data_IF_968440563753
#
_entry.id   IF_968440563753
#
_cell.length_a   1.000
_cell.length_b   1.000
_cell.length_c   1.000
_cell.angle_alpha   90.00
_cell.angle_beta   90.00
_cell.angle_gamma   90.00
#
_symmetry.space_group_name_H-M   'P 1'
#
loop_
_entity.id
_entity.type
_entity.pdbx_description
1 polymer ?
#
# COMPACT_ATOMS: atom_id res chain seq x y z
N UNK A 1 19.74 7.59 6.87
CA UNK A 1 19.68 6.35 7.58
C UNK A 1 18.94 6.21 9.00
N UNK A 2 19.49 7.19 9.88
CA UNK A 2 18.84 6.94 11.06
C UNK A 2 17.34 6.91 11.36
N UNK A 3 16.71 7.98 10.81
CA UNK A 3 14.95 8.64 10.66
C UNK A 3 14.50 7.48 9.72
N UNK A 4 14.79 6.66 8.92
CA UNK A 4 14.22 5.67 8.32
C UNK A 4 13.94 4.30 9.52
N UNK A 5 15.04 3.62 9.94
CA UNK A 5 15.37 3.02 10.92
C UNK A 5 14.03 3.24 12.15
N UNK A 6 14.30 4.38 12.35
CA UNK A 6 13.31 5.21 13.58
C UNK A 6 11.96 4.80 13.40
N UNK A 7 11.63 5.18 12.50
CA UNK A 7 9.72 5.42 11.96
C UNK A 7 9.81 3.87 11.26
N UNK A 8 10.10 2.64 11.53
CA UNK A 8 10.40 1.56 10.96
C UNK A 8 9.90 0.93 12.26
N UNK A 9 10.83 1.22 13.35
CA UNK A 9 10.96 1.24 14.72
C UNK A 9 9.27 1.25 15.04
N UNK A 10 8.87 2.64 15.44
CA UNK A 10 7.76 3.07 15.82
C UNK A 10 6.73 2.27 15.07
N UNK A 11 6.22 2.24 13.58
CA UNK A 11 5.41 2.10 13.32
C UNK A 11 5.47 0.06 13.52
N UNK A 12 6.36 -0.50 13.84
CA UNK A 12 6.51 -1.86 14.32
C UNK A 12 6.24 -2.11 15.51
N UNK A 13 6.44 -1.27 16.82
CA UNK A 13 5.72 -1.28 17.75
C UNK A 13 4.50 -0.96 18.12
N UNK A 14 3.91 -0.63 16.57
CA UNK A 14 2.15 0.27 16.71
C UNK A 14 2.30 1.96 17.57
N UNK A 15 3.50 2.42 17.66
CA UNK A 15 3.32 3.55 18.05
C UNK A 15 2.81 4.82 16.61
N UNK A 16 3.31 4.86 15.42
CA UNK A 16 2.47 5.19 14.29
C UNK A 16 1.43 4.07 14.01
N UNK A 17 0.19 4.63 13.55
CA UNK A 17 -0.72 3.70 12.77
C UNK A 17 -0.86 3.86 11.46
N UNK A 18 -0.20 5.08 10.88
CA UNK A 18 -0.54 5.27 9.51
C UNK A 18 0.99 5.63 9.06
N UNK A 19 1.66 5.09 8.04
CA UNK A 19 2.98 5.40 7.85
C UNK A 19 2.51 5.36 5.90
N UNK A 20 2.89 6.17 5.59
CA UNK A 20 3.28 7.07 4.12
C UNK A 20 4.93 6.76 3.28
N UNK A 21 4.52 6.15 2.79
CA UNK A 21 5.84 5.97 1.62
C UNK A 21 5.92 5.72 -0.10
N UNK A 22 6.98 5.66 -0.39
CA UNK A 22 6.92 5.53 -1.78
C UNK A 22 7.22 3.82 -2.69
N UNK A 23 7.05 3.79 -3.29
CA UNK A 23 6.80 2.40 -3.97
C UNK A 23 7.87 1.54 -3.78
N UNK A 24 9.04 2.70 -4.17
CA UNK A 24 10.06 1.25 -3.94
C UNK A 24 11.01 0.73 -2.73
N UNK A 25 10.11 1.22 -1.18
CA UNK A 25 10.29 0.63 -0.16
C UNK A 25 9.41 -0.28 -0.11
N UNK A 26 8.63 -0.94 -0.68
CA UNK A 26 8.18 -2.60 -0.77
C UNK A 26 9.13 -3.19 -1.55
N UNK A 27 10.09 -2.89 -2.21
CA UNK A 27 11.62 -3.87 -2.46
C UNK A 27 12.50 -3.86 -1.70
N UNK A 28 12.22 -3.03 -0.17
CA UNK A 28 13.98 -2.94 0.57
C UNK A 28 13.37 -3.15 1.91
N UNK A 29 12.13 -3.17 2.48
CA UNK A 29 12.05 -3.41 3.69
C UNK A 29 11.01 -4.45 4.06
N UNK A 30 11.30 -5.28 4.83
CA UNK A 30 10.40 -5.64 5.53
C UNK A 30 9.73 -5.39 6.71
N UNK A 31 8.35 -4.63 6.35
CA UNK A 31 7.43 -3.75 7.51
C UNK A 31 5.86 -4.66 6.79
N UNK A 32 5.39 -5.74 7.88
CA UNK A 32 4.22 -6.26 7.25
C UNK A 32 3.20 -5.43 7.98
N UNK A 33 2.22 -5.24 7.56
CA UNK A 33 1.35 -4.36 7.84
C UNK A 33 -0.30 -4.77 8.07
N UNK A 34 -1.00 -4.56 8.43
CA UNK A 34 -2.56 -5.10 8.29
C UNK A 34 -3.27 -4.94 7.35
N UNK A 35 -3.18 -3.61 6.65
CA UNK A 35 -3.54 -2.96 5.86
C UNK A 35 -2.59 -2.08 4.56
N UNK A 36 -2.58 -2.46 3.28
CA UNK A 36 -1.90 -1.52 2.26
C UNK A 36 -2.38 -1.03 1.23
N UNK A 37 -2.65 0.40 1.22
CA UNK A 37 -2.80 0.93 0.47
C UNK A 37 -2.18 1.58 -0.46
N UNK A 38 -2.47 1.39 -1.48
CA UNK A 38 -1.61 1.92 -2.93
C UNK A 38 -2.25 2.69 -3.69
N UNK A 39 -1.98 4.19 -3.47
CA UNK A 39 -2.28 5.23 -3.83
C UNK A 39 -2.17 5.99 -5.67
N UNK A 40 -3.16 5.62 -6.66
CA UNK A 40 -2.34 5.49 -7.17
C UNK A 40 -1.83 4.49 -8.34
N UNK A 41 -1.25 3.95 -10.00
CA UNK A 41 -1.11 2.94 -10.77
C UNK A 41 0.27 3.81 -11.02
N UNK A 42 0.36 5.20 -11.43
CA UNK A 42 0.98 5.37 -12.03
C UNK A 42 2.04 6.27 -11.23
N UNK A 43 3.68 6.69 -12.06
CA UNK A 43 4.71 6.80 -11.71
C UNK A 43 5.49 8.23 -12.52
N UNK A 44 5.83 9.16 -12.19
CA UNK A 44 6.13 10.14 -12.86
C UNK A 44 7.95 9.78 -13.68
N UNK A 45 7.71 9.32 -14.79
CA UNK A 45 9.31 8.07 -15.37
C UNK A 45 9.98 9.73 -15.82
N UNK A 46 11.27 10.00 -15.37
CA UNK A 46 11.77 11.30 -15.50
C UNK A 46 12.20 10.53 -17.15
N UNK A 47 12.77 9.76 -17.58
CA UNK A 47 13.39 9.54 -18.52
C UNK A 47 12.27 9.55 -20.15
N UNK A 48 10.69 9.32 -19.33
CA UNK A 48 10.00 9.72 -20.70
C UNK A 48 9.50 10.79 -20.34
N UNK A 49 9.50 11.68 -19.30
CA UNK A 49 9.02 13.01 -18.67
C UNK A 49 6.83 12.43 -18.89
N UNK A 50 6.97 11.76 -18.80
CA UNK A 50 5.37 11.45 -18.61
C UNK A 50 5.00 10.21 -17.38
N UNK A 51 3.60 10.42 -17.23
CA UNK A 51 3.37 9.39 -15.96
C UNK A 51 3.11 8.00 -17.03
N UNK A 52 3.53 6.57 -16.38
CA UNK A 52 4.16 5.32 -16.83
C UNK A 52 3.31 4.60 -15.54
N UNK A 53 2.57 3.61 -15.78
CA UNK A 53 2.00 2.34 -15.33
C UNK A 53 3.25 1.92 -14.77
N UNK A 54 2.50 1.43 -13.19
CA UNK A 54 3.33 0.56 -12.41
C UNK A 54 3.55 -1.30 -12.87
N UNK A 55 4.44 -1.35 -12.70
CA UNK A 55 4.09 -3.14 -13.58
C UNK A 55 3.68 -3.88 -12.43
N UNK A 56 3.27 -4.74 -12.67
CA UNK A 56 2.19 -5.75 -11.83
C UNK A 56 2.73 -6.54 -11.05
N UNK A 57 4.43 -6.51 -11.20
CA UNK A 57 5.30 -7.22 -9.72
C UNK A 57 5.38 -5.75 -8.82
N UNK A 58 5.53 -4.82 -9.21
CA UNK A 58 5.74 -3.60 -8.50
C UNK A 58 4.61 -3.72 -7.32
N UNK A 59 3.01 -3.67 -8.09
CA UNK A 59 1.95 -3.73 -7.36
C UNK A 59 1.75 -4.98 -6.47
N UNK A 60 2.13 -5.97 -6.76
CA UNK A 60 1.92 -7.31 -6.38
C UNK A 60 3.11 -6.94 -5.11
N UNK A 61 4.08 -7.10 -4.88
CA UNK A 61 5.27 -6.85 -4.16
C UNK A 61 4.25 -5.23 -2.89
N UNK A 62 4.09 -3.95 -3.35
CA UNK A 62 3.50 -3.58 -2.86
C UNK A 62 1.89 -4.39 -1.72
N UNK A 63 1.10 -4.90 -2.62
CA UNK A 63 0.16 -5.77 -2.13
C UNK A 63 0.74 -7.22 -0.58
N UNK A 64 1.80 -7.39 -0.94
CA UNK A 64 2.35 -8.24 -0.31
C UNK A 64 2.82 -7.91 0.99
N UNK A 65 3.00 -6.51 0.98
CA UNK A 65 3.24 -5.91 2.15
C UNK A 65 1.46 -6.29 3.19
N UNK A 66 0.67 -6.23 3.11
CA UNK A 66 -0.65 -6.59 3.76
C UNK A 66 -0.44 -8.02 4.07
N UNK A 67 -0.91 -8.20 5.23
CA UNK A 67 -0.65 -9.18 6.24
C UNK A 67 0.42 -9.49 6.87
N UNK A 68 0.28 -9.80 8.48
CA UNK A 68 1.20 -10.32 9.33
C UNK A 68 0.90 -11.70 9.46
N UNK A 69 1.56 -12.35 9.15
CA UNK A 69 1.62 -13.89 8.95
C UNK A 69 1.39 -14.72 10.60
N UNK A 70 1.84 -14.01 11.44
CA UNK A 70 1.75 -14.95 12.94
C UNK A 70 0.86 -13.63 13.74
N UNK A 71 -0.07 -13.01 13.17
CA UNK A 71 -0.66 -11.59 13.96
C UNK A 71 -2.20 -11.43 13.38
N UNK A 72 -2.28 -11.28 12.28
CA UNK A 72 -3.71 -11.36 11.67
C UNK A 72 -3.59 -12.86 10.74
N UNK A 73 -5.11 -13.12 10.86
CA UNK A 73 -5.85 -14.06 10.05
C UNK A 73 -5.87 -13.87 8.29
N UNK A 74 -6.01 -12.22 8.20
CA UNK A 74 -6.12 -11.71 6.91
C UNK A 74 -5.48 -11.06 6.46
N UNK A 75 -4.73 -10.77 5.61
CA UNK A 75 -4.24 -9.44 5.08
C UNK A 75 -4.99 -8.21 4.27
N UNK A 76 -5.65 -6.82 3.85
CA UNK A 76 -6.51 -6.20 3.56
C UNK A 76 -5.29 -5.61 2.55
N UNK A 77 -5.59 -5.27 1.11
CA UNK A 77 -4.92 -4.88 0.43
C UNK A 77 -6.07 -3.65 -0.57
N UNK A 78 -5.56 -2.32 -0.21
CA UNK A 78 -6.67 -1.53 -1.34
C UNK A 78 -6.18 -1.23 -2.74
N UNK A 79 -6.55 -1.32 -3.58
CA UNK A 79 -5.83 -0.33 -4.89
C UNK A 79 -6.65 1.03 -4.86
N UNK A 80 -6.28 2.42 -5.11
CA UNK A 80 -7.00 3.52 -5.83
C UNK A 80 -6.55 3.96 -6.52
N UNK A 81 -7.24 3.65 -7.56
CA UNK A 81 -7.35 4.37 -9.03
C UNK A 81 -8.12 5.40 -9.23
N UNK A 82 -7.52 5.99 -10.52
CA UNK A 82 -8.26 7.14 -11.11
C UNK A 82 -9.36 6.22 -12.35
N UNK A 83 -8.82 5.33 -12.94
CA UNK A 83 -9.62 4.95 -13.72
C UNK A 83 -9.41 3.40 -13.57
N UNK A 84 -10.83 2.58 -13.66
CA UNK A 84 -10.94 1.23 -13.29
C UNK A 84 -10.40 0.24 -14.32
N UNK A 85 -10.33 0.59 -15.39
CA UNK A 85 -10.42 -0.12 -17.22
C UNK A 85 -8.73 -0.41 -16.79
N UNK A 86 -7.94 0.05 -16.08
CA UNK A 86 -6.34 -0.36 -16.20
C UNK A 86 -5.71 -1.69 -15.73
N UNK A 87 -6.95 -1.92 -14.34
CA UNK A 87 -6.49 -2.96 -13.59
C UNK A 87 -7.34 -4.18 -14.03
N UNK A 88 -8.27 -4.06 -14.61
CA UNK A 88 -9.51 -4.84 -15.06
C UNK A 88 -8.42 -6.48 -15.47
N UNK A 89 -7.58 -5.86 -16.34
CA UNK A 89 -6.28 -6.97 -17.11
C UNK A 89 -4.98 -7.60 -15.68
N UNK A 90 -5.28 -6.83 -15.34
CA UNK A 90 -3.94 -7.21 -14.17
C UNK A 90 -4.36 -8.00 -12.56
N UNK A 91 -5.25 -7.70 -12.27
CA UNK A 91 -5.37 -8.85 -10.74
C UNK A 91 -6.76 -9.14 -10.37
N UNK A 92 -7.62 -10.51 -10.43
CA UNK A 92 -8.81 -10.42 -9.84
C UNK A 92 -9.30 -10.07 -8.20
N UNK A 93 -8.62 -9.85 -7.54
CA UNK A 93 -8.83 -9.83 -5.93
C UNK A 93 -8.62 -8.09 -5.26
N UNK A 94 -8.80 -7.54 -6.37
CA UNK A 94 -9.16 -6.69 -5.73
C UNK A 94 -9.99 -5.52 -5.98
N UNK A 95 -10.63 -5.40 -4.29
CA UNK A 95 -11.65 -4.18 -3.98
C UNK A 95 -10.92 -2.87 -4.15
N UNK A 96 -11.66 -2.84 -5.84
CA UNK A 96 -11.48 -0.88 -6.22
C UNK A 96 -12.93 -0.19 -5.53
N UNK A 97 -12.62 0.84 -4.30
CA UNK A 97 -13.29 1.63 -3.91
C UNK A 97 -13.16 3.13 -4.84
N UNK A 98 -13.73 3.35 -5.65
CA UNK A 98 -13.58 4.88 -6.15
C UNK A 98 -14.55 5.95 -5.09
N UNK A 99 -14.36 5.52 -3.75
CA UNK A 99 -15.38 6.40 -2.51
C UNK A 99 -14.21 6.17 -1.67
N UNK A 100 -13.57 7.70 -1.49
CA UNK A 100 -12.78 7.69 -0.14
C UNK A 100 -13.47 7.64 1.19
N UNK A 101 -15.13 7.47 1.00
CA UNK A 101 -15.85 7.31 2.25
C UNK A 101 -15.53 5.93 3.15
N UNK A 102 -15.46 4.98 2.04
CA UNK A 102 -15.17 3.45 2.29
C UNK A 102 -13.56 2.82 3.20
N UNK A 103 -12.73 4.18 2.67
CA UNK A 103 -11.98 4.14 3.47
C UNK A 103 -11.79 4.42 4.98
N UNK A 104 -12.41 5.81 5.22
CA UNK A 104 -12.69 6.18 6.52
C UNK A 104 -13.51 5.28 7.30
N UNK A 105 -14.17 4.20 6.99
CA UNK A 105 -14.84 3.54 7.59
C UNK A 105 -14.13 2.52 8.02
N UNK A 106 -13.43 1.50 7.16
CA UNK A 106 -12.62 0.48 7.05
C UNK A 106 -11.21 1.15 8.75
N UNK A 107 -10.80 2.13 8.82
CA UNK A 107 -10.18 2.84 9.39
C UNK A 107 -10.59 2.74 10.24
N UNK A 108 -11.79 2.59 10.76
CA UNK A 108 -12.73 3.12 12.01
C UNK A 108 -12.87 1.54 12.93
N UNK A 109 -12.73 0.13 12.24
CA UNK A 109 -13.34 -0.83 12.42
C UNK A 109 -12.22 -1.94 13.01
N UNK A 110 -11.12 -1.97 13.57
CA UNK A 110 -9.85 -2.01 14.00
C UNK A 110 -8.53 -2.61 13.18
N UNK A 111 -8.13 -1.61 12.62
CA UNK A 111 -6.90 -2.22 11.82
C UNK A 111 -6.15 -0.89 12.45
N UNK A 112 -5.21 -1.71 13.23
CA UNK A 112 -3.98 -1.25 14.25
C UNK A 112 -2.98 -0.19 13.65
N UNK A 113 -2.70 -0.48 12.41
CA UNK A 113 -1.67 -0.46 11.56
C UNK A 113 -2.24 -0.35 9.98
N UNK A 114 -1.42 0.85 9.05
CA UNK A 114 -2.01 1.08 7.77
C UNK A 114 -0.35 1.56 7.03
N UNK A 115 -0.13 1.03 5.95
CA UNK A 115 1.02 1.33 5.42
C UNK A 115 -0.04 1.74 3.94
N UNK A 116 0.62 3.03 3.41
CA UNK A 116 0.01 4.01 1.99
C UNK A 116 1.39 3.93 1.43
N UNK A 117 0.75 3.28 0.53
CA UNK A 117 2.07 3.34 -0.93
C UNK A 117 1.89 4.52 -1.85
N UNK A 118 2.63 5.48 -1.96
CA UNK A 118 2.29 6.50 -3.09
C UNK A 118 3.55 6.35 -4.43
#
# INVERSE_FOLDING_TARGET
IRDRSLVEELFSNNKIQVLVCTSTLAWGVNLPSHLSIIKGTEYYGEKTKRYVDYVITDILQMMGRAGRPQYDQHGKAVILVHEPELLRWHVNFVYITNSPMLIHLEFNSHYCDCLVLV
#
